data_IF_734219553751
#
_entry.id   IF_734219553751
#
_cell.length_a   1.000
_cell.length_b   1.000
_cell.length_c   1.000
_cell.angle_alpha   90.00
_cell.angle_beta   90.00
_cell.angle_gamma   90.00
#
_symmetry.space_group_name_H-M   'P 1'
#
loop_
_entity.id
_entity.type
_entity.pdbx_description
1 polymer ?
#
# COMPACT_ATOMS: atom_id res chain seq x y z
N UNK A 1 7.01 -9.18 4.86
CA UNK A 1 6.23 -8.76 5.86
C UNK A 1 4.87 -8.37 5.56
N UNK A 2 4.03 -8.97 6.22
CA UNK A 2 2.78 -8.09 6.03
C UNK A 2 2.45 -6.92 7.36
N UNK A 3 1.54 -5.67 7.16
CA UNK A 3 1.62 -4.75 7.86
C UNK A 3 0.39 -4.20 7.32
N UNK A 4 -0.84 -4.17 9.20
CA UNK A 4 -1.65 -3.06 8.77
C UNK A 4 -1.49 -1.94 10.12
N UNK A 5 -1.81 -0.91 9.17
CA UNK A 5 -1.03 0.40 9.79
C UNK A 5 -2.50 1.68 9.19
N UNK A 6 -2.55 2.34 10.51
CA UNK A 6 -3.17 3.58 10.24
C UNK A 6 -3.06 4.66 9.10
N UNK A 7 -3.49 5.33 8.52
CA UNK A 7 -3.19 6.48 7.47
C UNK A 7 -1.97 7.01 8.32
N UNK A 8 -1.13 7.86 7.27
CA UNK A 8 -0.03 8.82 7.69
C UNK A 8 1.44 7.50 8.06
N UNK A 9 1.37 6.00 8.12
CA UNK A 9 2.36 5.64 8.36
C UNK A 9 3.32 5.36 7.00
N UNK A 10 4.56 5.63 7.22
CA UNK A 10 5.54 5.72 6.98
C UNK A 10 6.35 4.09 6.28
N UNK A 11 5.70 3.74 6.10
CA UNK A 11 6.36 1.96 5.61
C UNK A 11 7.69 2.02 5.47
N UNK A 12 8.19 2.59 4.78
CA UNK A 12 9.89 2.91 4.52
C UNK A 12 10.58 3.27 5.89
N UNK A 13 10.71 4.07 6.55
CA UNK A 13 10.96 4.86 7.82
C UNK A 13 10.70 3.29 8.97
N UNK A 14 9.64 2.68 8.65
CA UNK A 14 9.50 1.34 9.31
C UNK A 14 10.77 0.10 8.98
N UNK A 15 10.90 0.10 7.82
CA UNK A 15 12.09 -0.33 7.08
C UNK A 15 13.28 -0.27 7.48
N UNK A 16 13.49 0.79 7.59
CA UNK A 16 14.54 1.54 8.76
C UNK A 16 15.05 1.00 9.72
N UNK A 17 14.22 1.69 10.90
CA UNK A 17 14.04 1.34 11.87
C UNK A 17 13.94 0.16 12.28
N UNK A 18 13.55 -0.97 11.60
CA UNK A 18 13.89 -2.67 11.68
C UNK A 18 15.18 -2.83 11.65
N UNK A 19 15.56 -2.66 10.58
CA UNK A 19 16.88 -3.13 10.15
C UNK A 19 17.93 -2.33 11.46
N UNK A 20 18.04 -0.99 11.64
CA UNK A 20 18.64 -0.39 12.68
C UNK A 20 18.50 -1.61 14.13
N UNK A 21 17.46 -2.07 14.27
CA UNK A 21 17.24 -2.41 15.50
C UNK A 21 17.94 -3.94 15.77
N UNK A 22 18.15 -4.58 14.42
CA UNK A 22 18.63 -5.80 14.24
C UNK A 22 20.16 -5.62 14.13
N UNK A 23 20.79 -4.05 14.28
CA UNK A 23 22.27 -3.71 14.30
C UNK A 23 22.39 -3.79 12.92
N UNK A 24 21.39 -3.79 11.32
CA UNK A 24 22.00 -3.28 10.23
C UNK A 24 21.42 -1.79 9.72
N UNK A 25 21.54 -2.50 8.60
CA UNK A 25 21.49 -1.00 7.62
C UNK A 25 20.10 -2.09 6.47
N UNK A 26 18.88 -1.33 6.28
CA UNK A 26 17.82 -1.83 5.01
C UNK A 26 17.00 -1.02 4.60
N UNK A 27 16.73 -1.06 3.45
CA UNK A 27 15.41 -0.93 2.71
C UNK A 27 14.34 -1.33 2.08
N UNK A 28 13.41 -0.68 1.61
CA UNK A 28 12.09 -1.69 1.23
C UNK A 28 12.99 -1.77 -0.37
N UNK A 29 12.90 -2.97 -0.64
CA UNK A 29 13.07 -3.50 -2.23
C UNK A 29 11.58 -3.20 -3.08
N UNK A 30 10.59 -3.58 -2.30
CA UNK A 30 9.13 -3.21 -3.04
C UNK A 30 8.04 -3.11 -2.20
N UNK A 31 6.96 -2.96 -2.31
CA UNK A 31 6.09 -2.61 -1.74
C UNK A 31 5.01 -2.73 -2.15
N UNK A 32 3.83 -3.68 -1.87
CA UNK A 32 2.52 -3.58 -2.59
C UNK A 32 0.90 -3.63 -1.81
N UNK A 33 0.94 -2.88 -2.04
CA UNK A 33 -0.99 -2.30 -0.78
C UNK A 33 -1.86 -2.87 -1.16
N UNK A 34 -2.21 -4.24 -0.13
CA UNK A 34 -3.31 -4.78 -0.63
C UNK A 34 -4.79 -4.66 0.33
N UNK A 35 -4.67 -2.98 1.36
CA UNK A 35 -6.23 -2.78 0.83
C UNK A 35 -5.80 -0.97 1.38
N UNK A 36 -7.12 -0.52 1.64
CA UNK A 36 -7.47 0.74 2.36
C UNK A 36 -8.95 0.92 2.48
N UNK A 37 -9.27 0.97 3.78
CA UNK A 37 -10.56 0.93 3.96
C UNK A 37 -10.65 0.09 3.85
N UNK A 38 -12.63 0.05 2.69
CA UNK A 38 -12.80 -1.44 2.11
C UNK A 38 -12.44 -1.25 1.08
N UNK A 39 -11.47 -0.79 0.29
CA UNK A 39 -11.12 -1.40 -0.93
C UNK A 39 -10.23 -2.89 -0.96
N UNK A 40 -10.11 -3.32 -1.85
CA UNK A 40 -9.20 -4.89 -1.61
C UNK A 40 -8.60 -4.41 -3.28
N UNK A 41 -7.38 -4.98 -3.21
CA UNK A 41 -6.32 -5.06 -4.11
C UNK A 41 -6.92 -5.92 -4.99
N UNK A 42 -7.64 -7.12 -4.61
CA UNK A 42 -8.57 -8.33 -5.79
C UNK A 42 -9.76 -7.57 -6.72
N UNK A 43 -10.35 -6.36 -5.83
CA UNK A 43 -11.61 -5.29 -6.97
C UNK A 43 -10.33 -4.34 -7.33
N UNK A 44 -9.19 -4.28 -7.51
CA UNK A 44 -8.73 -3.27 -8.28
C UNK A 44 -8.15 -4.00 -9.87
N UNK A 45 -8.84 -2.92 -10.80
CA UNK A 45 -8.79 -2.77 -11.95
C UNK A 45 -7.23 -2.14 -12.71
N UNK A 46 -6.69 -2.58 -13.31
CA UNK A 46 -5.22 -2.22 -13.94
C UNK A 46 -5.96 -0.98 -15.14
N UNK A 47 -4.84 0.25 -14.98
CA UNK A 47 -4.86 1.34 -15.68
C UNK A 47 -5.71 0.91 -17.34
N UNK A 48 -4.93 -0.02 -18.09
CA UNK A 48 -5.35 -0.70 -19.23
C UNK A 48 -6.33 -0.95 -19.48
N UNK A 49 -7.50 -1.51 -18.43
CA UNK A 49 -8.61 -2.20 -18.22
C UNK A 49 -9.54 -0.80 -18.00
N UNK A 50 -9.42 0.34 -17.93
CA UNK A 50 -10.32 1.14 -17.42
C UNK A 50 -11.34 1.67 -18.68
N UNK A 51 -12.41 1.40 -18.36
CA UNK A 51 -13.40 2.32 -18.84
C UNK A 51 -14.36 3.30 -18.28
N UNK A 52 -15.41 3.82 -19.12
CA UNK A 52 -16.46 4.03 -18.23
C UNK A 52 -17.44 3.52 -17.66
N UNK A 53 -17.91 2.57 -17.67
CA UNK A 53 -18.26 1.76 -17.18
C UNK A 53 -17.80 1.27 -15.68
N UNK A 54 -16.38 1.35 -15.52
CA UNK A 54 -15.82 0.82 -14.06
C UNK A 54 -15.72 2.56 -13.23
N UNK A 55 -16.30 3.88 -13.46
CA UNK A 55 -15.98 4.49 -13.02
C UNK A 55 -17.49 4.82 -12.25
N UNK A 56 -17.45 4.55 -10.62
CA UNK A 56 -17.97 5.15 -9.87
C UNK A 56 -18.23 6.76 -9.54
N UNK A 57 -19.54 7.08 -9.18
CA UNK A 57 -19.26 8.61 -9.11
C UNK A 57 -19.11 9.11 -7.62
N UNK A 58 -18.24 9.34 -7.37
CA UNK A 58 -17.72 9.84 -5.86
C UNK A 58 -18.42 11.28 -5.89
N UNK A 59 -19.27 10.85 -4.77
CA UNK A 59 -19.84 11.79 -4.12
C UNK A 59 -19.08 12.45 -2.95
N UNK A 60 -18.98 14.04 -3.13
CA UNK A 60 -18.52 14.81 -2.21
C UNK A 60 -18.82 15.27 -0.69
#
# INVERSE_FOLDING_TARGET
>A
FYLRCSRGTYVRQLAEDIARDLGSVGHLTQIERLSVGEFNIKDALSLENIDESGIQPYIC
#
